data_IF_071395625554
#
_entry.id   IF_071395625554
#
_cell.length_a   1.000
_cell.length_b   1.000
_cell.length_c   1.000
_cell.angle_alpha   90.00
_cell.angle_beta   90.00
_cell.angle_gamma   90.00
#
_symmetry.space_group_name_H-M   'P 1'
#
loop_
_entity.id
_entity.type
_entity.pdbx_description
1 polymer ?
#
# COMPACT_ATOMS: atom_id res chain seq x y z
N UNK A 1 1.94 -1.30 -37.48
CA UNK A 1 1.80 -1.62 -35.50
C UNK A 1 2.83 -1.13 -35.00
N UNK A 2 3.69 0.13 -34.84
CA UNK A 2 4.52 0.65 -34.25
C UNK A 2 4.25 0.43 -32.65
N UNK A 3 5.13 -0.54 -31.80
CA UNK A 3 4.42 -0.96 -30.41
C UNK A 3 5.50 0.53 -29.88
N UNK A 4 5.01 1.79 -29.35
CA UNK A 4 5.20 3.16 -28.98
C UNK A 4 6.18 2.69 -27.99
N UNK A 5 7.22 3.35 -28.41
CA UNK A 5 8.55 2.63 -27.40
C UNK A 5 8.51 3.98 -26.35
N UNK A 6 8.37 4.02 -25.05
CA UNK A 6 8.39 4.46 -23.97
C UNK A 6 9.50 5.39 -24.22
N UNK A 7 9.49 6.46 -24.09
CA UNK A 7 10.57 7.63 -23.28
C UNK A 7 11.69 7.17 -22.32
N UNK A 8 13.04 7.31 -22.65
CA UNK A 8 13.84 6.59 -21.70
C UNK A 8 14.01 7.11 -20.39
N UNK A 9 13.16 8.04 -20.11
CA UNK A 9 13.49 8.77 -19.17
C UNK A 9 12.07 7.70 -17.93
N UNK A 10 10.71 8.18 -18.94
CA UNK A 10 9.78 6.99 -18.33
C UNK A 10 10.37 5.66 -18.00
N UNK A 11 10.31 4.68 -19.01
CA UNK A 11 11.40 3.26 -18.83
C UNK A 11 12.21 3.66 -16.97
N UNK A 12 13.26 4.29 -17.36
CA UNK A 12 14.47 4.48 -16.06
C UNK A 12 13.69 4.60 -15.05
N UNK A 13 12.74 5.73 -14.85
CA UNK A 13 11.65 5.58 -13.55
C UNK A 13 10.92 4.80 -13.05
N UNK A 14 10.13 3.58 -14.82
CA UNK A 14 9.44 2.71 -13.90
C UNK A 14 10.06 1.49 -13.66
N UNK A 15 11.95 1.34 -14.30
CA UNK A 15 12.00 0.70 -13.32
C UNK A 15 13.15 0.65 -12.25
N UNK A 16 13.14 1.98 -11.58
CA UNK A 16 13.46 2.06 -10.36
C UNK A 16 12.32 2.20 -9.57
N UNK A 17 10.88 2.32 -9.82
CA UNK A 17 9.66 2.21 -8.96
C UNK A 17 9.67 1.00 -8.61
N UNK A 18 9.88 -0.27 -9.28
CA UNK A 18 9.74 -1.41 -9.70
C UNK A 18 11.04 -2.31 -8.72
N UNK A 19 12.31 -1.36 -8.58
CA UNK A 19 13.17 -1.73 -7.59
C UNK A 19 12.91 -1.28 -6.01
N UNK A 20 12.07 -0.25 -6.15
CA UNK A 20 11.64 0.79 -4.43
C UNK A 20 10.97 -0.39 -4.45
N UNK A 21 9.88 -0.52 -5.28
CA UNK A 21 8.88 -1.62 -4.54
C UNK A 21 8.78 -2.90 -4.46
N UNK A 22 10.32 -3.37 -5.31
CA UNK A 22 10.74 -4.82 -4.22
C UNK A 22 11.40 -4.57 -3.11
N UNK A 23 11.21 -3.61 -2.51
CA UNK A 23 11.86 -3.68 -1.06
C UNK A 23 10.46 -2.96 -0.18
N UNK A 24 9.30 -3.20 -0.61
CA UNK A 24 8.16 -2.88 -0.28
C UNK A 24 7.08 -4.19 0.39
N UNK A 25 6.15 -4.31 1.23
CA UNK A 25 5.49 -5.07 1.37
C UNK A 25 4.42 -4.86 1.04
N UNK A 26 4.06 -5.62 -0.19
CA UNK A 26 2.05 -5.99 -0.82
C UNK A 26 1.00 -5.61 0.18
N UNK A 27 1.38 -5.96 1.45
CA UNK A 27 0.35 -6.51 2.09
C UNK A 27 0.15 -5.60 3.27
N UNK A 28 1.37 -4.46 3.46
CA UNK A 28 1.00 -3.38 4.33
C UNK A 28 2.16 -2.00 4.24
N UNK A 29 2.24 -1.22 4.78
CA UNK A 29 2.32 0.48 4.66
C UNK A 29 1.11 0.82 3.44
N UNK A 30 1.25 2.17 2.93
CA UNK A 30 0.85 2.64 1.97
C UNK A 30 0.57 1.77 0.67
N UNK A 31 1.79 1.34 0.64
CA UNK A 31 2.09 0.47 -0.94
C UNK A 31 0.79 -0.57 -1.00
N UNK A 32 0.24 -0.91 0.30
CA UNK A 32 -0.43 -1.86 0.14
C UNK A 32 -1.81 -0.91 -0.22
N UNK A 33 -2.35 -0.12 0.37
CA UNK A 33 -3.64 0.74 0.33
C UNK A 33 -3.92 1.38 -1.36
N UNK A 34 -2.67 1.70 -2.13
CA UNK A 34 -2.39 1.82 -3.14
C UNK A 34 -2.84 0.67 -4.39
N UNK A 35 -2.30 -0.28 -3.69
CA UNK A 35 -2.46 -1.62 -4.37
C UNK A 35 -4.37 -2.04 -4.47
N UNK A 36 -4.71 -1.92 -3.20
CA UNK A 36 -6.07 -2.00 -2.84
C UNK A 36 -7.07 -1.10 -3.45
N UNK A 37 -6.46 -0.39 -3.46
CA UNK A 37 -7.75 1.19 -4.02
C UNK A 37 -7.64 1.32 -5.55
N UNK A 38 -6.73 1.24 -6.38
CA UNK A 38 -6.53 1.17 -7.42
C UNK A 38 -5.52 0.12 -8.22
N UNK A 39 -5.50 -1.19 -8.39
CA UNK A 39 -4.70 -2.36 -9.38
C UNK A 39 -4.14 -1.98 -10.04
N UNK A 40 -5.06 -1.39 -11.15
CA UNK A 40 -4.63 -0.93 -12.35
C UNK A 40 -3.70 0.17 -12.87
N UNK A 41 -4.35 1.08 -12.03
CA UNK A 41 -3.32 2.69 -12.01
C UNK A 41 -1.80 2.35 -11.46
N UNK A 42 -1.77 1.36 -10.04
CA UNK A 42 -0.56 0.84 -9.68
C UNK A 42 0.50 -0.21 -10.89
N UNK A 43 -0.55 -1.12 -11.37
CA UNK A 43 0.48 -1.47 -12.64
C UNK A 43 0.82 -0.29 -13.65
N UNK A 44 -0.26 0.64 -14.03
CA UNK A 44 0.41 1.08 -15.28
C UNK A 44 1.52 2.00 -15.09
N UNK A 45 1.65 2.18 -13.60
CA UNK A 45 2.93 3.12 -13.54
C UNK A 45 3.97 2.29 -12.95
N UNK A 46 3.77 1.23 -12.66
CA UNK A 46 5.05 0.08 -12.23
C UNK A 46 5.67 -0.15 -13.89
N UNK A 47 4.67 -0.07 -15.22
CA UNK A 47 4.72 -0.38 -16.18
C UNK A 47 5.19 0.72 -17.38
N UNK A 48 5.29 1.69 -16.39
CA UNK A 48 5.65 3.37 -17.46
C UNK A 48 4.99 3.68 -18.26
N UNK A 49 3.78 3.10 -18.67
CA UNK A 49 2.59 3.59 -19.07
C UNK A 49 1.86 5.00 -18.44
N UNK A 50 2.05 5.68 -17.10
CA UNK A 50 1.16 6.17 -16.22
C UNK A 50 2.75 7.07 -15.55
N UNK A 51 2.92 8.24 -15.43
CA UNK A 51 3.52 8.70 -14.06
C UNK A 51 2.37 8.47 -13.00
N UNK A 52 3.50 8.13 -11.98
CA UNK A 52 2.54 7.94 -10.68
C UNK A 52 2.59 9.47 -10.24
N UNK A 53 1.92 9.95 -9.59
CA UNK A 53 1.74 11.02 -8.39
C UNK A 53 2.86 11.39 -7.26
N UNK A 54 3.47 12.56 -7.28
CA UNK A 54 4.42 12.06 -6.47
C UNK A 54 4.13 12.18 -4.89
N UNK A 55 2.70 12.38 -4.58
CA UNK A 55 2.31 12.08 -3.28
C UNK A 55 2.43 10.07 -3.26
N UNK A 56 2.28 9.87 -3.96
CA UNK A 56 2.21 8.10 -4.11
C UNK A 56 3.71 7.88 -3.85
N UNK A 57 4.54 8.50 -4.61
CA UNK A 57 5.77 7.98 -4.53
C UNK A 57 6.47 8.24 -3.02
N UNK A 58 6.17 9.26 -2.71
CA UNK A 58 6.58 9.93 -1.45
C UNK A 58 5.89 9.11 -0.33
N UNK A 59 4.76 8.59 0.04
CA UNK A 59 3.69 7.35 0.60
C UNK A 59 4.90 6.21 1.01
N UNK A 60 5.57 5.90 -0.56
CA UNK A 60 6.04 4.62 -1.10
C UNK A 60 7.90 4.66 -0.05
N UNK A 61 8.42 6.06 -0.31
CA UNK A 61 9.12 6.41 0.32
C UNK A 61 9.39 6.37 1.92
N UNK A 62 8.46 6.61 2.29
CA UNK A 62 7.51 6.41 3.90
C UNK A 62 7.38 5.40 4.26
N UNK A 63 6.98 4.13 3.63
CA UNK A 63 7.24 2.94 3.81
C UNK A 63 8.51 2.76 3.88
N UNK A 64 9.21 2.45 2.86
CA UNK A 64 10.54 2.86 3.09
C UNK A 64 11.23 2.78 4.39
N UNK A 65 11.28 3.97 4.47
CA UNK A 65 11.71 4.48 5.97
C UNK A 65 11.11 3.78 6.69
N UNK A 66 10.44 3.19 6.96
CA UNK A 66 9.94 2.24 7.93
C UNK A 66 10.26 0.81 7.65
N UNK A 67 11.28 0.28 6.45
CA UNK A 67 11.50 -1.04 6.56
C UNK A 67 13.52 -0.76 6.19
N UNK A 68 13.71 0.73 5.98
CA UNK A 68 15.30 0.60 5.76
C UNK A 68 16.22 1.97 6.58
N UNK A 69 14.99 2.45 7.58
CA UNK A 69 15.62 3.95 8.28
C UNK A 69 15.41 5.03 7.45
N UNK A 70 15.08 6.39 8.03
CA UNK A 70 14.90 7.45 7.55
C UNK A 70 15.76 7.93 6.55
N UNK A 71 17.32 7.89 7.39
CA UNK A 71 18.34 8.31 6.33
C UNK A 71 18.66 7.22 4.79
N UNK A 72 18.57 6.34 5.51
CA UNK A 72 18.60 5.50 3.49
C UNK A 72 17.15 6.09 2.79
N UNK A 73 15.48 5.90 3.40
CA UNK A 73 14.41 6.54 2.50
C UNK A 73 15.34 8.39 1.82
N UNK A 74 15.63 9.54 2.84
CA UNK A 74 16.16 10.56 2.51
C UNK A 74 16.80 10.99 1.05
N UNK A 75 17.94 9.67 1.41
CA UNK A 75 19.01 9.94 0.03
C UNK A 75 18.05 9.52 -0.82
N UNK A 76 17.53 8.06 -0.99
CA UNK A 76 16.85 7.82 -1.95
C UNK A 76 15.60 8.88 -2.43
N UNK A 77 14.83 9.45 -1.58
CA UNK A 77 13.77 10.85 -1.94
C UNK A 77 14.78 11.65 -2.85
N UNK A 78 15.59 12.22 -2.88
CA UNK A 78 16.57 12.76 -4.10
C UNK A 78 17.00 12.02 -4.91
N UNK A 79 16.97 11.22 -4.94
CA UNK A 79 17.35 10.17 -6.53
C UNK A 79 15.89 9.69 -6.99
N UNK A 80 15.06 9.61 -6.11
CA UNK A 80 13.73 9.37 -6.88
C UNK A 80 12.87 10.81 -7.36
N UNK A 81 13.53 12.17 -6.62
CA UNK A 81 12.48 13.28 -6.81
C UNK A 81 13.39 13.85 -8.51
N UNK A 82 14.92 13.32 -8.91
CA UNK A 82 15.07 13.37 -9.80
C UNK A 82 14.89 12.40 -10.77
N UNK A 83 14.52 11.30 -10.84
CA UNK A 83 13.90 10.47 -11.64
C UNK A 83 12.34 10.66 -12.23
N UNK A 84 11.47 10.75 -10.98
CA UNK A 84 10.20 11.49 -10.83
C UNK A 84 10.16 12.92 -12.42
N UNK A 85 10.93 13.73 -11.60
CA UNK A 85 11.05 14.65 -12.58
C UNK A 85 11.04 14.93 -14.25
N UNK A 86 12.37 14.23 -14.60
CA UNK A 86 12.61 13.81 -15.73
C UNK A 86 12.10 12.63 -16.19
N UNK A 87 11.44 12.02 -16.11
CA UNK A 87 9.41 11.44 -16.10
C UNK A 87 8.87 11.22 -16.36
N UNK A 88 8.43 13.06 -15.32
CA UNK A 88 7.39 13.70 -16.00
C UNK A 88 7.36 14.79 -16.81
N UNK A 89 8.44 15.43 -17.04
CA UNK A 89 9.05 16.07 -18.34
C UNK A 89 8.91 15.24 -19.94
N UNK A 90 9.69 14.11 -19.93
CA UNK A 90 9.58 13.74 -20.88
C UNK A 90 7.68 12.88 -21.17
N UNK A 91 6.94 12.88 -20.17
CA UNK A 91 5.67 12.55 -20.11
C UNK A 91 4.98 13.39 -20.95
N UNK A 92 4.87 14.70 -20.59
CA UNK A 92 3.96 15.97 -20.76
C UNK A 92 4.44 16.16 -22.08
N UNK A 93 5.92 16.28 -22.32
CA UNK A 93 6.09 16.76 -23.54
C UNK A 93 5.92 15.73 -24.92
N UNK A 94 4.70 14.80 -24.48
CA UNK A 94 4.49 14.26 -25.86
C UNK A 94 2.89 14.56 -26.59
N UNK A 95 3.44 13.89 -28.12
CA UNK A 95 1.91 14.95 -28.37
C UNK A 95 1.03 14.75 -27.83
N UNK A 96 0.13 15.53 -27.25
CA UNK A 96 -1.00 15.49 -26.59
C UNK A 96 -1.16 15.63 -25.28
N UNK A 97 0.15 16.02 -24.88
CA UNK A 97 0.21 15.48 -23.22
C UNK A 97 0.21 17.14 -22.32
N UNK A 98 0.31 18.27 -22.90
CA UNK A 98 -0.27 19.31 -22.37
C UNK A 98 -1.64 18.95 -22.33
N UNK A 99 -2.40 19.11 -23.17
CA UNK A 99 -4.29 18.98 -22.76
C UNK A 99 -4.77 17.64 -22.24
N UNK A 100 -3.68 16.72 -21.73
CA UNK A 100 -4.25 15.20 -20.94
C UNK A 100 -3.53 15.75 -19.57
N UNK A 101 -2.96 16.86 -19.77
CA UNK A 101 -2.43 17.34 -18.17
C UNK A 101 -3.51 18.23 -17.52
N UNK A 102 -3.74 19.52 -18.41
CA UNK A 102 -4.96 20.25 -18.33
C UNK A 102 -6.22 19.12 -18.02
N UNK A 103 -6.75 18.12 -18.67
CA UNK A 103 -7.49 17.11 -18.24
C UNK A 103 -7.91 16.50 -17.04
N UNK A 104 -6.14 16.52 -16.82
CA UNK A 104 -6.12 14.94 -15.35
C UNK A 104 -6.10 16.27 -14.37
N UNK A 105 -5.98 17.77 -14.27
CA UNK A 105 -6.09 19.17 -13.29
C UNK A 105 -7.40 19.19 -13.54
N UNK A 106 -8.44 19.70 -14.40
CA UNK A 106 -10.13 19.25 -14.15
C UNK A 106 -10.61 18.45 -13.32
N UNK A 107 -10.10 17.73 -13.69
CA UNK A 107 -10.97 15.96 -12.84
C UNK A 107 -10.25 16.03 -11.41
N UNK A 108 -8.80 16.55 -11.25
CA UNK A 108 -8.55 16.68 -9.82
C UNK A 108 -8.94 17.78 -9.02
N UNK A 109 -9.33 18.72 -9.58
CA UNK A 109 -10.12 20.10 -9.04
C UNK A 109 -11.29 19.35 -8.65
N UNK A 110 -12.03 18.68 -9.52
CA UNK A 110 -13.40 18.11 -8.82
C UNK A 110 -13.41 17.05 -7.84
N UNK A 111 -12.65 16.35 -7.68
CA UNK A 111 -12.48 15.25 -7.01
C UNK A 111 -11.92 16.08 -5.16
N UNK A 112 -11.17 17.33 -5.61
CA UNK A 112 -10.81 18.10 -4.39
C UNK A 112 -12.18 18.62 -4.25
N UNK A 113 -12.63 19.57 -4.84
CA UNK A 113 -14.28 20.22 -4.15
C UNK A 113 -15.49 18.88 -3.51
N UNK A 114 -14.73 17.61 -4.09
CA UNK A 114 -16.19 16.55 -3.97
C UNK A 114 -15.53 16.11 -1.94
N UNK A 115 -14.00 15.83 -2.20
CA UNK A 115 -13.68 15.73 -0.62
C UNK A 115 -13.98 16.55 0.21
N UNK A 116 -13.82 17.90 0.19
CA UNK A 116 -14.57 18.98 0.60
C UNK A 116 -15.78 18.86 1.25
N UNK A 117 -16.66 18.66 -0.07
CA UNK A 117 -17.89 18.41 0.48
C UNK A 117 -18.57 17.65 1.81
N UNK A 118 -17.88 15.91 0.92
CA UNK A 118 -17.63 15.08 2.20
C UNK A 118 -17.47 15.31 3.41
N UNK A 119 -16.43 15.87 3.59
CA UNK A 119 -15.58 16.15 5.30
C UNK A 119 -16.53 17.19 5.95
N UNK A 120 -17.01 18.42 4.91
CA UNK A 120 -18.70 18.84 5.90
C UNK A 120 -19.38 18.27 6.25
N UNK A 121 -19.83 17.26 5.41
CA UNK A 121 -21.10 16.30 5.70
C UNK A 121 -20.74 15.22 7.01
N UNK A 122 -19.17 14.96 6.87
CA UNK A 122 -18.89 13.70 8.10
C UNK A 122 -18.51 15.02 8.63
N UNK A 123 -18.12 15.96 9.31
CA UNK A 123 -17.46 16.53 10.24
C UNK A 123 -19.15 17.30 10.91
N UNK A 124 -20.13 17.54 9.88
CA UNK A 124 -21.73 17.71 10.47
C UNK A 124 -21.99 16.13 11.53
N UNK A 125 -22.56 15.28 10.57
CA UNK A 125 -22.68 14.50 11.07
C UNK A 125 -22.53 13.85 12.61
N UNK A 126 -20.78 14.04 12.85
CA UNK A 126 -19.87 13.66 13.49
C UNK A 126 -20.34 14.96 14.98
N UNK A 127 -20.81 16.08 15.00
CA UNK A 127 -21.12 17.15 15.80
C UNK A 127 -22.67 16.77 16.34
N UNK A 128 -23.66 15.80 15.54
CA UNK A 128 -24.58 15.70 15.80
C UNK A 128 -24.79 13.95 16.19
N UNK A 129 -23.96 13.29 16.38
CA UNK A 129 -24.13 11.90 16.61
C UNK A 129 -24.41 11.34 18.13
N UNK A 130 -25.37 10.24 18.35
CA UNK A 130 -25.97 10.32 19.31
C UNK A 130 -25.54 9.43 20.09
N UNK A 131 -24.59 9.16 19.69
CA UNK A 131 -23.71 7.46 20.72
C UNK A 131 -22.71 7.47 19.96
N UNK A 132 -21.99 7.08 21.04
CA UNK A 132 -20.23 6.63 20.86
C UNK A 132 -19.50 6.38 19.56
N UNK A 133 -20.20 5.06 19.82
CA UNK A 133 -19.95 4.07 18.14
C UNK A 133 -20.23 4.26 17.08
N UNK A 134 -21.41 5.27 16.64
CA UNK A 134 -21.52 6.28 15.58
C UNK A 134 -20.87 6.91 15.47
N UNK A 135 -20.64 7.95 16.02
CA UNK A 135 -18.90 9.17 16.49
C UNK A 135 -17.93 8.69 16.49
N UNK A 136 -17.54 7.28 16.30
CA UNK A 136 -16.25 6.84 16.09
C UNK A 136 -16.16 6.48 14.74
N UNK A 137 -17.01 5.72 14.02
CA UNK A 137 -17.46 5.33 12.66
C UNK A 137 -17.27 7.05 11.76
N UNK A 138 -17.69 8.40 12.01
CA UNK A 138 -18.06 9.03 11.46
C UNK A 138 -16.00 9.41 11.46
N UNK A 139 -15.60 9.47 12.56
CA UNK A 139 -14.55 10.07 13.04
C UNK A 139 -12.80 9.24 12.18
N UNK A 140 -13.91 7.63 12.14
CA UNK A 140 -12.59 6.93 10.97
C UNK A 140 -12.85 7.36 9.72
N UNK A 141 -14.14 7.76 9.11
CA UNK A 141 -14.53 7.87 7.52
C UNK A 141 -13.79 9.40 7.55
N UNK A 142 -13.88 10.23 8.60
CA UNK A 142 -13.82 11.40 7.98
C UNK A 142 -11.86 11.93 8.29
N UNK A 143 -11.28 11.10 9.13
CA UNK A 143 -9.39 10.51 8.61
C UNK A 143 -9.21 10.49 7.33
N UNK A 144 -10.14 9.47 6.85
CA UNK A 144 -9.63 8.85 5.60
C UNK A 144 -10.14 10.27 4.30
N UNK A 145 -11.33 10.76 4.12
CA UNK A 145 -11.82 11.72 3.59
C UNK A 145 -10.64 12.75 3.52
N UNK A 146 -10.10 13.48 4.84
CA UNK A 146 -9.10 14.13 5.10
C UNK A 146 -7.80 13.66 4.63
N UNK A 147 -7.18 12.62 4.25
CA UNK A 147 -6.41 11.73 3.80
C UNK A 147 -6.45 12.18 2.03
N UNK A 148 -7.39 11.87 1.62
CA UNK A 148 -7.81 12.39 0.28
C UNK A 148 -8.03 13.22 0.22
N UNK A 149 -8.41 14.46 0.80
CA UNK A 149 -8.46 16.16 0.75
C UNK A 149 -7.19 16.65 0.02
N UNK A 150 -6.41 16.17 1.12
CA UNK A 150 -4.69 16.79 1.16
C UNK A 150 -3.79 16.03 -0.09
N UNK A 151 -4.38 14.24 -0.45
CA UNK A 151 -3.67 14.17 -1.62
C UNK A 151 -4.14 14.63 -2.94
N UNK A 152 -5.22 14.99 -2.94
CA UNK A 152 -6.03 15.31 -4.36
C UNK A 152 -5.71 16.80 -4.55
N UNK A 153 -5.46 17.86 -3.05
CA UNK A 153 -4.69 19.18 -2.97
C UNK A 153 -3.27 19.28 -3.71
N UNK A 154 -2.47 18.18 -2.96
CA UNK A 154 -0.88 17.99 -3.68
C UNK A 154 -1.11 18.05 -5.17
N UNK A 155 -1.72 16.44 -5.53
CA UNK A 155 -1.52 16.73 -6.84
C UNK A 155 -2.31 17.79 -7.62
N UNK A 156 -3.35 18.69 -7.26
CA UNK A 156 -3.49 19.79 -8.19
C UNK A 156 -1.99 20.60 -7.92
N UNK A 157 -1.52 20.71 -7.13
CA UNK A 157 -0.50 21.48 -7.11
C UNK A 157 0.63 21.04 -8.25
N UNK A 158 0.73 19.97 -7.96
CA UNK A 158 1.94 18.94 -8.98
C UNK A 158 1.22 19.30 -9.92
N UNK A 159 0.34 18.81 -10.57
CA UNK A 159 -0.37 18.92 -12.21
C UNK A 159 -0.29 20.68 -12.42
N UNK A 160 -0.34 21.92 -11.99
CA UNK A 160 -0.34 22.90 -12.24
C UNK A 160 1.56 23.32 -12.24
N UNK A 161 1.84 23.10 -11.30
CA UNK A 161 3.20 23.05 -11.60
C UNK A 161 4.11 22.23 -12.98
N UNK A 162 3.71 21.35 -13.41
CA UNK A 162 3.84 20.62 -14.77
C UNK A 162 3.50 21.61 -15.66
N UNK A 163 2.29 22.23 -15.88
CA UNK A 163 1.35 22.81 -16.73
C UNK A 163 2.57 23.99 -16.69
N UNK A 164 2.85 24.84 -16.25
CA UNK A 164 3.50 25.57 -16.20
C UNK A 164 5.16 25.99 -16.79
N UNK A 165 5.60 24.29 -16.51
CA UNK A 165 6.96 23.73 -16.94
C UNK A 165 6.56 23.65 -18.46
N UNK A 166 5.73 23.16 -18.87
CA UNK A 166 5.47 22.84 -20.32
C UNK A 166 5.04 23.78 -21.04
N UNK A 167 4.36 25.00 -20.50
CA UNK A 167 3.91 25.94 -21.18
C UNK A 167 5.03 27.04 -21.45
N UNK A 168 6.16 27.27 -20.26
CA UNK A 168 7.34 27.76 -20.53
C UNK A 168 8.81 27.64 -21.33
N UNK A 169 8.49 26.04 -22.06
CA UNK A 169 8.92 24.95 -23.03
C UNK A 169 8.57 25.21 -24.14
N UNK A 170 7.18 25.55 -24.16
CA UNK A 170 6.44 25.87 -25.77
C UNK A 170 6.57 27.00 -26.02
N UNK A 171 6.70 28.17 -24.82
CA UNK A 171 7.25 29.56 -25.19
C UNK A 171 8.19 29.58 -26.05
N UNK A 172 8.18 30.22 -27.18
CA UNK A 172 9.31 30.45 -28.37
C UNK A 172 10.36 31.13 -27.15
N UNK A 173 11.69 31.29 -26.84
CA UNK A 173 12.34 31.68 -26.78
C UNK A 173 12.91 32.78 -27.31
N UNK A 174 12.50 33.89 -27.09
CA UNK A 174 12.88 35.38 -27.39
C UNK A 174 14.17 35.39 -27.17
N UNK A 175 15.29 34.94 -28.65
CA UNK A 175 16.45 34.80 -28.14
C UNK A 175 17.02 36.27 -28.50
N UNK A 176 16.94 37.02 -27.25
CA UNK A 176 17.36 38.82 -27.36
C UNK A 176 18.61 38.51 -28.02
N UNK A 177 19.56 38.76 -28.96
CA UNK A 177 20.40 38.79 -29.96
C UNK A 177 21.61 39.83 -28.76
N UNK A 178 22.79 38.89 -28.69
CA UNK A 178 23.65 39.09 -28.32
C UNK A 178 23.99 40.35 -28.46
N UNK A 179 23.76 41.55 -27.53
CA UNK A 179 23.93 42.84 -28.58
C UNK A 179 22.99 43.77 -27.95
N UNK A 180 22.49 44.21 -27.77
CA UNK A 180 20.87 44.65 -26.77
C UNK A 180 21.13 45.73 -26.10
N UNK A 181 22.36 45.03 -25.27
CA UNK A 181 22.72 45.87 -23.79
C UNK A 181 24.17 46.10 -24.02
N UNK A 182 24.44 47.31 -25.31
CA UNK A 182 25.47 48.19 -25.34
C UNK A 182 25.38 49.44 -24.19
N UNK A 183 26.14 49.65 -22.82
CA UNK A 183 26.26 50.75 -22.35
C UNK A 183 26.61 51.80 -22.88
N UNK A 184 25.65 53.18 -23.46
CA UNK A 184 26.49 53.81 -24.62
C UNK A 184 26.97 55.08 -23.34
N UNK A 185 27.82 55.75 -24.16
CA UNK A 185 28.63 56.74 -23.73
C UNK A 185 27.85 57.85 -23.65
N UNK A 186 27.58 58.59 -23.15
CA UNK A 186 27.32 60.32 -22.38
C UNK A 186 27.19 61.01 -23.49
N UNK A 187 25.53 60.91 -24.13
CA UNK A 187 24.79 62.15 -24.47
C UNK A 187 24.98 62.87 -25.08
N UNK A 188 24.41 64.19 -25.37
CA UNK A 188 22.82 64.74 -24.71
C UNK A 188 21.83 65.04 -25.51
N UNK A 189 20.74 65.62 -24.41
CA UNK A 189 19.02 65.29 -25.03
C UNK A 189 18.79 66.42 -25.60
N UNK A 190 18.08 66.14 -26.52
CA UNK A 190 16.68 67.50 -27.31
C UNK A 190 15.48 66.85 -27.02
N UNK A 191 14.51 67.91 -26.60
CA UNK A 191 13.15 67.31 -26.01
C UNK A 191 12.51 68.08 -27.38
N UNK A 192 11.41 66.91 -27.23
CA UNK A 192 9.84 66.93 -28.23
C UNK A 192 9.18 65.84 -27.59
N UNK A 193 8.04 65.66 -27.25
CA UNK A 193 6.15 66.10 -27.74
C UNK A 193 5.81 65.31 -28.61
N UNK A 194 4.36 65.06 -28.34
CA UNK A 194 3.74 63.83 -29.54
C UNK A 194 3.92 62.53 -28.60
N UNK A 195 2.98 61.94 -29.39
CA UNK A 195 1.46 61.64 -28.76
C UNK A 195 0.86 60.64 -28.57
N UNK A 196 -0.54 60.44 -28.53
CA UNK A 196 -1.11 58.45 -28.23
C UNK A 196 -1.28 58.40 -30.11
N UNK A 197 -1.29 57.01 -30.21
CA UNK A 197 -1.49 56.41 -31.34
C UNK A 197 -1.55 54.75 -30.51
N UNK A 198 -3.23 54.32 -30.71
CA UNK A 198 -3.53 52.92 -30.23
C UNK A 198 -3.66 52.25 -31.72
N UNK A 199 -3.22 51.11 -32.24
CA UNK A 199 -3.42 50.36 -33.49
C UNK A 199 -4.30 49.21 -33.17
N UNK A 200 -5.83 49.44 -33.34
CA UNK A 200 -6.72 48.26 -33.22
C UNK A 200 -6.21 47.03 -34.62
N UNK A 201 -6.42 45.92 -34.58
CA UNK A 201 -6.55 44.86 -35.48
C UNK A 201 -7.23 44.65 -36.85
N UNK A 202 -6.26 44.43 -37.53
CA UNK A 202 -6.54 44.05 -39.29
C UNK A 202 -7.30 42.70 -39.23
N UNK A 203 -8.45 42.85 -39.76
CA UNK A 203 -9.19 41.65 -40.30
C UNK A 203 -9.04 41.18 -41.70
N UNK A 204 -8.82 39.74 -41.30
CA UNK A 204 -8.86 38.74 -43.41
C UNK A 204 -9.83 37.67 -42.99
N UNK A 205 -10.60 37.47 -43.44
CA UNK A 205 -11.58 36.61 -43.46
C UNK A 205 -10.87 34.58 -44.50
N UNK A 206 -11.15 34.02 -44.06
CA UNK A 206 -11.75 33.16 -43.90
C UNK A 206 -11.19 32.19 -45.30
N UNK A 207 -10.63 30.57 -45.41
CA UNK A 207 -10.98 30.16 -46.94
C UNK A 207 -11.68 28.63 -46.11
N UNK A 208 -12.17 28.43 -46.72
CA UNK A 208 -13.14 26.92 -45.82
C UNK A 208 -12.83 25.49 -47.03
N UNK A 209 -12.36 24.40 -46.01
CA UNK A 209 -12.76 23.43 -46.35
C UNK A 209 -13.32 22.15 -45.71
N UNK A 210 -13.85 21.48 -46.59
CA UNK A 210 -15.29 20.23 -46.50
C UNK A 210 -14.83 19.53 -45.01
N UNK A 211 -16.03 19.20 -44.15
CA UNK A 211 -15.84 18.28 -42.99
C UNK A 211 -16.40 16.48 -43.89
N UNK A 212 -15.45 15.70 -42.37
CA UNK A 212 -15.94 14.50 -42.55
C UNK A 212 -16.72 13.93 -41.14
N UNK A 213 -17.14 12.77 -41.63
CA UNK A 213 -18.38 12.72 -40.88
C UNK A 213 -18.05 11.95 -39.72
N UNK A 214 -18.85 12.40 -38.22
CA UNK A 214 -18.56 11.96 -36.65
C UNK A 214 -18.55 11.10 -36.15
N UNK A 215 -17.11 10.30 -35.94
CA UNK A 215 -16.79 9.77 -35.23
C UNK A 215 -17.44 9.06 -33.90
N UNK A 216 -18.06 8.15 -33.71
CA UNK A 216 -19.05 7.86 -32.43
C UNK A 216 -18.03 7.64 -31.13
N UNK A 217 -18.64 9.10 -30.60
CA UNK A 217 -17.80 9.21 -29.04
C UNK A 217 -18.06 7.90 -28.35
N UNK A 218 -16.86 7.15 -27.98
CA UNK A 218 -16.62 5.92 -27.00
C UNK A 218 -16.70 6.59 -25.50
N UNK A 219 -17.92 6.04 -24.80
CA UNK A 219 -18.26 6.12 -23.16
C UNK A 219 -16.65 6.25 -22.56
N UNK A 220 -16.68 6.82 -21.66
CA UNK A 220 -15.43 6.29 -20.51
C UNK A 220 -15.88 5.29 -20.29
N UNK A 221 -15.24 3.92 -20.13
CA UNK A 221 -14.96 2.76 -19.09
C UNK A 221 -14.07 2.65 -18.08
N UNK A 222 -13.99 3.79 -16.58
CA UNK A 222 -13.72 3.91 -15.63
C UNK A 222 -14.30 3.03 -14.94
N UNK A 223 -13.47 2.89 -13.65
CA UNK A 223 -14.38 2.04 -12.08
C UNK A 223 -14.54 2.74 -11.14
N UNK A 224 -15.46 3.73 -11.01
CA UNK A 224 -15.68 4.84 -10.36
C UNK A 224 -17.13 4.82 -10.58
N UNK A 225 -17.95 3.64 -11.32
CA UNK A 225 -19.16 4.07 -11.28
C UNK A 225 -20.11 3.18 -11.32
N UNK A 226 -20.18 2.39 -9.81
CA UNK A 226 -20.69 0.96 -9.31
C UNK A 226 -20.84 1.48 -7.63
N UNK A 227 -22.31 1.74 -7.90
CA UNK A 227 -22.96 2.20 -6.88
C UNK A 227 -23.59 3.84 -6.67
N UNK A 228 -24.48 3.97 -7.82
CA UNK A 228 -24.97 5.28 -7.69
C UNK A 228 -26.31 4.31 -8.42
N UNK A 229 -27.31 4.32 -7.95
CA UNK A 229 -29.10 4.28 -8.78
C UNK A 229 -29.67 5.60 -7.81
N UNK A 230 -30.39 6.29 -8.70
CA UNK A 230 -31.34 6.86 -8.26
C UNK A 230 -32.17 7.06 -9.68
N UNK A 231 -33.45 7.19 -9.03
CA UNK A 231 -34.68 6.60 -9.77
C UNK A 231 -35.56 7.68 -10.40
N UNK A 232 -35.69 7.79 -11.88
CA UNK A 232 -37.52 8.36 -12.15
C UNK A 232 -37.29 8.13 -13.83
N UNK A 233 -37.85 6.92 -14.18
CA UNK A 233 -39.11 7.08 -14.37
C UNK A 233 -39.88 5.69 -14.62
N UNK A 234 -41.42 5.80 -15.06
CA UNK A 234 -42.23 4.79 -14.97
C UNK A 234 -43.58 4.44 -15.60
N UNK A 235 -43.72 3.52 -16.35
CA UNK A 235 -43.99 1.30 -15.86
C UNK A 235 -44.73 1.68 -18.12
N UNK A 236 -44.77 0.37 -17.86
CA UNK A 236 -45.32 -1.36 -17.33
C UNK A 236 -44.16 -2.13 -17.47
N UNK A 237 -44.57 -3.22 -17.02
CA UNK A 237 -43.86 -4.64 -17.01
C UNK A 237 -45.48 -5.36 -17.69
N UNK A 238 -45.29 -6.80 -18.05
CA UNK A 238 -45.51 -7.89 -18.26
C UNK A 238 -45.61 -8.78 -17.40
N UNK A 239 -46.21 -9.77 -16.87
CA UNK A 239 -46.16 -10.97 -15.53
C UNK A 239 -46.52 -11.78 -16.21
N UNK A 240 -45.49 -13.19 -15.99
CA UNK A 240 -46.11 -14.42 -15.95
C UNK A 240 -45.23 -15.67 -15.29
N UNK A 241 -45.59 -16.30 -15.11
CA UNK A 241 -45.60 -17.28 -13.83
C UNK A 241 -44.35 -17.97 -12.38
N UNK A 242 -44.19 -17.88 -11.61
CA UNK A 242 -43.43 -18.85 -10.93
C UNK A 242 -43.90 -20.42 -10.29
N UNK A 243 -43.26 -21.56 -10.88
CA UNK A 243 -44.09 -23.03 -9.90
C UNK A 243 -43.43 -22.92 -8.57
N UNK A 244 -44.00 -23.31 -7.62
CA UNK A 244 -43.63 -23.52 -6.07
C UNK A 244 -42.34 -24.78 -6.07
N UNK A 245 -41.90 -24.33 -5.03
CA UNK A 245 -40.58 -25.86 -4.41
C UNK A 245 -41.11 -26.69 -3.53
N UNK A 246 -41.37 -28.03 -3.52
CA UNK A 246 -41.30 -28.93 -3.06
C UNK A 246 -40.15 -30.01 -2.42
N UNK A 247 -40.26 -31.13 -1.96
CA UNK A 247 -39.23 -31.15 -1.04
C UNK A 247 -38.30 -32.61 -1.43
N UNK A 248 -37.57 -32.83 -0.64
CA UNK A 248 -36.51 -33.82 -1.29
C UNK A 248 -37.02 -35.40 -0.57
N UNK A 249 -36.20 -36.27 -1.61
CA UNK A 249 -36.36 -37.40 -2.13
C UNK A 249 -35.51 -37.93 -1.63
N UNK A 250 -35.53 -39.51 -1.43
CA UNK A 250 -34.51 -40.44 -0.63
C UNK A 250 -33.91 -41.62 -2.16
N UNK A 251 -33.50 -41.82 -2.70
CA UNK A 251 -32.97 -42.86 -3.02
C UNK A 251 -32.77 -44.16 -2.41
N UNK A 252 -33.40 -44.99 -2.36
CA UNK A 252 -32.17 -46.57 -1.82
C UNK A 252 -32.41 -47.10 -3.41
N UNK A 253 -31.52 -47.99 -3.40
CA UNK A 253 -30.67 -48.08 -4.62
C UNK A 253 -29.97 -49.37 -4.91
N UNK A 254 -29.10 -50.41 -4.25
CA UNK A 254 -28.05 -51.07 -3.73
C UNK A 254 -26.94 -51.47 -4.60
N UNK A 255 -26.03 -52.07 -3.79
CA UNK A 255 -25.10 -53.00 -4.61
C UNK A 255 -24.11 -52.38 -4.66
N UNK A 256 -22.75 -52.15 -4.47
CA UNK A 256 -22.05 -53.25 -3.41
C UNK A 256 -20.99 -52.93 -2.30
N UNK A 257 -20.39 -53.46 -1.70
CA UNK A 257 -19.62 -53.70 -0.61
C UNK A 257 -18.73 -51.87 -0.01
N UNK A 258 -19.20 -52.30 1.39
CA UNK A 258 -18.55 -53.26 2.95
C UNK A 258 -17.48 -52.81 3.41
N UNK A 259 -17.56 -51.99 4.65
CA UNK A 259 -16.88 -51.65 5.58
C UNK A 259 -17.64 -51.49 6.78
N UNK A 260 -17.35 -51.57 7.65
CA UNK A 260 -17.75 -52.15 9.01
C UNK A 260 -17.20 -50.18 9.47
N UNK A 261 -17.79 -49.55 10.14
CA UNK A 261 -17.51 -48.53 11.00
C UNK A 261 -18.41 -49.02 12.78
N UNK A 262 -17.35 -48.85 12.79
CA UNK A 262 -17.09 -49.20 14.67
C UNK A 262 -17.46 -47.87 15.55
N UNK A 263 -18.24 -47.57 16.09
CA UNK A 263 -18.53 -46.07 16.81
C UNK A 263 -17.89 -45.85 17.99
N UNK A 264 -16.59 -45.30 17.85
CA UNK A 264 -15.55 -44.73 18.47
C UNK A 264 -16.77 -43.64 19.69
N UNK A 265 -16.66 -43.80 20.40
CA UNK A 265 -17.43 -42.42 21.32
C UNK A 265 -16.36 -41.23 21.19
N UNK A 266 -16.95 -40.28 21.29
CA UNK A 266 -16.27 -39.00 21.08
C UNK A 266 -15.60 -38.65 22.46
N UNK A 267 -14.75 -37.97 22.49
CA UNK A 267 -13.97 -37.51 23.91
C UNK A 267 -14.99 -36.32 24.63
N UNK A 268 -15.27 -36.06 25.63
CA UNK A 268 -15.96 -35.32 26.44
C UNK A 268 -15.11 -34.05 26.41
N UNK A 269 -15.60 -32.61 25.75
CA UNK A 269 -14.95 -31.92 25.51
C UNK A 269 -14.66 -30.82 26.81
N UNK A 270 -13.49 -31.33 27.44
CA UNK A 270 -13.32 -30.67 28.81
C UNK A 270 -12.67 -29.28 28.75
N UNK A 271 -13.34 -28.44 28.72
CA UNK A 271 -13.46 -26.72 28.24
C UNK A 271 -11.93 -26.31 29.45
N UNK A 272 -10.86 -25.66 29.05
CA UNK A 272 -9.39 -26.01 29.59
C UNK A 272 -9.78 -24.31 30.35
N UNK A 273 -9.57 -24.72 31.92
CA UNK A 273 -10.25 -23.39 32.87
C UNK A 273 -9.02 -22.54 32.89
N UNK A 274 -7.90 -22.51 31.99
CA UNK A 274 -6.39 -21.54 31.39
C UNK A 274 -7.39 -20.79 30.86
N UNK A 275 -8.41 -20.80 29.93
CA UNK A 275 -8.97 -20.02 28.80
C UNK A 275 -9.70 -18.89 29.89
N UNK A 276 -10.53 -19.83 30.67
CA UNK A 276 -11.42 -17.87 31.93
C UNK A 276 -10.21 -17.69 32.59
N UNK A 277 -9.01 -18.05 32.85
CA UNK A 277 -8.36 -17.24 33.41
C UNK A 277 -7.58 -16.09 32.74
N UNK A 278 -7.03 -16.77 31.96
CA UNK A 278 -5.88 -15.96 30.33
C UNK A 278 -6.91 -14.79 29.97
N UNK A 279 -8.20 -14.88 30.04
CA UNK A 279 -9.13 -14.07 29.48
C UNK A 279 -9.23 -12.70 30.79
N UNK A 280 -9.19 -13.08 32.24
CA UNK A 280 -9.18 -12.53 33.28
C UNK A 280 -8.30 -11.25 33.15
N UNK A 281 -6.94 -11.85 33.08
CA UNK A 281 -5.67 -11.34 32.73
C UNK A 281 -5.61 -10.22 31.72
N UNK A 282 -6.02 -10.42 30.70
CA UNK A 282 -6.56 -9.66 29.11
C UNK A 282 -7.09 -8.97 29.68
N UNK A 283 -8.84 -8.73 30.48
CA UNK A 283 -9.58 -8.01 30.61
C UNK A 283 -8.77 -7.15 31.81
N UNK A 284 -7.96 -7.19 32.95
CA UNK A 284 -6.61 -6.48 33.14
C UNK A 284 -5.95 -5.67 33.33
N UNK A 285 -5.59 -6.10 31.96
CA UNK A 285 -4.31 -5.71 31.21
C UNK A 285 -5.20 -4.36 30.52
N UNK A 286 -6.35 -4.70 29.37
CA UNK A 286 -6.74 -3.46 29.13
C UNK A 286 -7.36 -2.46 29.78
N UNK A 287 -8.18 -2.94 31.06
CA UNK A 287 -8.42 -2.22 31.95
C UNK A 287 -7.31 -0.82 32.49
N UNK A 288 -6.23 -1.54 32.65
CA UNK A 288 -4.93 -0.84 33.38
C UNK A 288 -5.00 0.07 32.10
N UNK A 289 -4.44 -0.55 30.77
CA UNK A 289 -4.03 0.52 29.77
C UNK A 289 -4.74 1.71 29.42
N UNK A 290 -5.87 1.46 29.21
CA UNK A 290 -7.17 2.17 29.51
C UNK A 290 -6.89 3.12 30.03
N UNK A 291 -7.06 3.09 31.64
CA UNK A 291 -7.06 3.96 32.43
C UNK A 291 -5.56 4.51 32.52
N UNK A 292 -4.32 4.55 32.46
CA UNK A 292 -3.16 5.47 32.11
C UNK A 292 -2.83 5.81 30.81
N UNK A 293 -3.55 5.26 29.71
CA UNK A 293 -3.72 6.29 28.63
C UNK A 293 -4.61 7.68 28.85
N UNK A 294 -5.70 7.30 29.58
CA UNK A 294 -6.78 8.13 30.13
C UNK A 294 -5.87 9.47 30.91
N UNK A 295 -5.13 9.04 32.33
CA UNK A 295 -4.14 9.53 32.93
C UNK A 295 -2.55 10.02 32.21
N UNK A 296 -3.18 9.51 30.88
CA UNK A 296 -1.32 10.74 30.31
C UNK A 296 -0.17 10.16 30.34
N UNK A 297 -0.41 8.57 30.98
CA UNK A 297 1.16 8.03 31.72
C UNK A 297 1.56 7.06 30.75
N UNK A 298 1.86 7.41 29.94
CA UNK A 298 2.16 6.67 28.44
C UNK A 298 3.19 5.83 28.46
N UNK A 299 4.47 6.24 29.46
CA UNK A 299 5.32 4.99 29.70
C UNK A 299 5.13 3.69 30.70
N UNK A 300 4.08 4.21 31.56
CA UNK A 300 3.70 2.75 32.54
C UNK A 300 2.94 2.15 31.40
N UNK A 301 1.96 2.77 30.85
CA UNK A 301 1.18 1.93 29.84
C UNK A 301 2.16 1.30 28.52
N UNK A 302 3.63 1.55 28.41
CA UNK A 302 4.29 0.44 27.65
C UNK A 302 4.96 -0.58 28.30
N UNK A 303 5.53 -0.41 29.79
CA UNK A 303 5.46 -1.18 30.75
C UNK A 303 4.88 -2.53 31.18
N UNK A 304 3.28 -1.89 30.83
CA UNK A 304 2.27 -2.81 30.93
C UNK A 304 2.31 -3.42 29.36
N UNK A 305 2.83 -3.43 28.26
CA UNK A 305 2.94 -4.01 27.25
C UNK A 305 3.97 -5.30 27.01
N UNK A 306 4.90 -4.19 27.81
CA UNK A 306 6.53 -5.22 27.64
C UNK A 306 6.00 -6.67 28.90
N UNK A 307 5.54 -6.24 29.77
CA UNK A 307 4.89 -7.19 30.89
C UNK A 307 3.67 -8.32 30.31
N UNK A 308 3.61 -7.48 29.45
CA UNK A 308 2.09 -8.30 28.79
C UNK A 308 2.68 -9.55 27.46
N UNK A 309 3.61 -9.07 26.38
CA UNK A 309 4.88 -9.39 25.76
C UNK A 309 5.41 -10.79 26.35
N UNK A 310 6.09 -10.79 27.87
CA UNK A 310 7.23 -11.58 28.47
C UNK A 310 6.16 -12.71 29.30
N UNK A 311 4.43 -12.72 28.68
CA UNK A 311 3.79 -13.74 29.67
C UNK A 311 4.01 -15.39 28.21
N UNK A 312 3.09 -15.93 28.84
CA UNK A 312 2.69 -17.25 28.27
C UNK A 312 2.31 -16.79 26.89
N UNK A 313 2.90 -17.59 25.72
CA UNK A 313 2.69 -17.58 24.15
C UNK A 313 1.22 -17.40 24.17
N UNK A 314 0.14 -18.65 24.51
CA UNK A 314 -0.73 -19.17 24.40
C UNK A 314 -1.71 -18.11 25.19
N UNK A 315 -1.65 -17.14 26.00
CA UNK A 315 -2.54 -16.24 26.19
C UNK A 315 -2.46 -14.59 25.42
N UNK A 316 -1.22 -14.77 24.16
CA UNK A 316 -1.37 -13.60 23.38
C UNK A 316 -2.41 -13.51 22.73
N UNK A 317 -3.13 -14.35 22.00
CA UNK A 317 -4.35 -14.60 20.89
C UNK A 317 -5.76 -13.65 22.01
N UNK A 318 -6.07 -14.17 23.25
CA UNK A 318 -6.80 -13.76 24.39
C UNK A 318 -6.71 -11.99 24.59
N UNK A 319 -5.36 -11.91 24.60
CA UNK A 319 -5.34 -10.71 25.08
C UNK A 319 -5.48 -9.80 23.39
N UNK A 320 -5.05 -9.68 22.55
CA UNK A 320 -5.47 -9.64 21.09
C UNK A 320 -6.81 -9.12 20.62
N UNK A 321 -7.63 -10.28 21.82
CA UNK A 321 -9.25 -9.89 21.43
C UNK A 321 -9.83 -9.03 22.16
N UNK A 322 -9.65 -8.94 23.33
CA UNK A 322 -9.95 -7.63 24.53
C UNK A 322 -9.04 -6.40 24.32
N UNK A 323 -7.95 -6.64 23.72
CA UNK A 323 -7.29 -5.26 22.58
C UNK A 323 -8.17 -4.06 21.47
N UNK A 324 -8.46 -5.31 20.66
CA UNK A 324 -8.91 -5.01 20.17
C UNK A 324 -10.79 -4.59 19.91
N UNK A 325 -10.88 -5.11 20.99
CA UNK A 325 -12.76 -4.62 21.62
C UNK A 325 -12.37 -3.83 22.60
N UNK A 326 -11.39 -2.94 22.98
CA UNK A 326 -11.67 -1.69 23.16
C UNK A 326 -10.68 -0.46 23.06
N UNK A 327 -10.95 -0.67 21.22
CA UNK A 327 -10.19 0.16 20.20
C UNK A 327 -8.81 0.28 20.24
N UNK A 328 -8.01 -0.61 20.98
CA UNK A 328 -5.74 -0.12 21.32
C UNK A 328 -5.27 -1.02 20.29
N UNK A 329 -6.29 -1.10 19.31
CA UNK A 329 -5.09 -1.30 17.96
C UNK A 329 -3.49 -0.61 17.97
N UNK A 330 -3.17 0.51 18.73
CA UNK A 330 -2.27 1.10 18.51
C UNK A 330 -1.19 0.26 19.59
N UNK A 331 -2.23 -0.32 20.88
CA UNK A 331 -1.35 -0.54 21.13
C UNK A 331 -1.02 -1.89 21.32
N UNK A 332 -2.01 -3.17 20.26
CA UNK A 332 -1.75 -4.52 20.25
C UNK A 332 -0.39 -4.23 19.12
N UNK A 333 -0.10 -3.14 17.90
CA UNK A 333 0.81 -2.94 17.11
C UNK A 333 2.06 -2.78 17.96
N UNK A 334 2.38 -2.15 19.33
CA UNK A 334 3.26 -1.47 19.44
C UNK A 334 3.62 -3.11 20.78
N UNK A 335 2.84 -3.83 20.99
CA UNK A 335 2.60 -5.26 21.84
C UNK A 335 3.51 -6.37 20.80
N UNK A 336 3.01 -6.54 19.18
CA UNK A 336 3.92 -7.00 18.65
C UNK A 336 5.00 -7.01 18.18
N UNK A 337 5.50 -5.52 18.29
CA UNK A 337 6.91 -5.20 18.14
C UNK A 337 7.78 -5.71 19.71
N UNK A 338 7.33 -5.51 20.51
CA UNK A 338 7.96 -5.93 21.79
C UNK A 338 8.20 -7.76 21.54
N UNK A 339 6.53 -8.67 21.07
CA UNK A 339 7.32 -9.80 21.17
C UNK A 339 8.21 -10.00 19.76
N UNK A 340 8.24 -9.49 19.12
CA UNK A 340 8.93 -9.39 17.89
C UNK A 340 10.52 -9.22 18.34
N UNK A 341 10.38 -8.75 19.85
CA UNK A 341 11.59 -8.78 20.13
C UNK A 341 12.15 -9.44 20.97
N UNK A 342 11.65 -10.68 21.62
CA UNK A 342 11.77 -12.25 22.57
C UNK A 342 13.06 -12.81 21.94
N UNK A 343 13.48 -13.77 22.63
CA UNK A 343 14.34 -14.55 21.90
C UNK A 343 13.45 -15.68 20.92
N UNK A 344 14.42 -16.15 20.43
CA UNK A 344 13.86 -17.26 18.64
C UNK A 344 12.77 -18.13 19.23
N UNK A 345 12.63 -18.87 20.22
CA UNK A 345 11.65 -19.80 20.61
C UNK A 345 10.52 -19.16 21.40
N UNK A 346 10.98 -18.04 21.79
CA UNK A 346 9.81 -17.48 22.63
C UNK A 346 8.71 -16.23 21.07
N UNK A 347 9.45 -16.48 20.25
CA UNK A 347 8.78 -15.73 18.43
C UNK A 347 8.21 -16.83 17.93
N UNK A 348 8.86 -17.99 18.12
CA UNK A 348 8.25 -19.26 17.52
C UNK A 348 7.38 -19.51 18.05
N UNK A 349 7.02 -19.27 19.03
CA UNK A 349 5.78 -20.28 20.52
C UNK A 349 4.42 -18.89 20.23
N UNK A 350 4.56 -17.75 20.55
CA UNK A 350 4.19 -16.75 20.08
C UNK A 350 3.35 -16.77 19.05
N UNK A 351 4.02 -16.90 17.33
CA UNK A 351 3.72 -17.17 16.26
C UNK A 351 2.98 -18.37 16.25
N UNK A 352 3.25 -19.21 16.81
CA UNK A 352 2.70 -20.92 16.67
C UNK A 352 1.40 -20.78 17.57
N UNK A 353 1.39 -19.45 18.48
CA UNK A 353 -0.26 -19.80 19.46
C UNK A 353 -1.43 -18.81 18.02
N UNK A 354 -0.79 -17.63 17.78
CA UNK A 354 -1.37 -16.54 16.84
C UNK A 354 -1.57 -17.42 15.77
N UNK A 355 -1.05 -18.39 14.88
CA UNK A 355 -1.73 -19.67 14.17
C UNK A 355 -2.73 -20.24 14.42
N UNK A 356 -2.26 -20.99 15.69
CA UNK A 356 -3.37 -21.93 16.72
C UNK A 356 -4.43 -21.33 16.65
N UNK A 357 -4.66 -19.94 16.67
CA UNK A 357 -5.96 -18.97 17.01
C UNK A 357 -6.14 -18.91 15.69
N UNK A 358 -6.19 -19.45 14.43
CA UNK A 358 -6.78 -18.72 13.39
C UNK A 358 -6.36 -17.25 12.86
N UNK A 359 -5.23 -16.57 13.98
CA UNK A 359 -4.79 -15.09 13.81
C UNK A 359 -3.81 -15.12 12.61
N UNK A 360 -3.97 -15.65 11.50
CA UNK A 360 -2.82 -15.76 10.40
C UNK A 360 -1.96 -14.35 10.11
N UNK A 361 -2.72 -13.23 10.10
CA UNK A 361 -2.57 -11.69 9.87
C UNK A 361 -1.83 -11.08 10.88
N UNK A 362 -1.62 -11.19 12.06
CA UNK A 362 -0.89 -10.96 13.06
C UNK A 362 0.23 -11.68 13.74
N UNK A 363 -0.01 -13.35 12.72
CA UNK A 363 1.53 -14.14 12.94
C UNK A 363 2.46 -13.96 11.98
N UNK A 364 1.75 -13.42 10.35
CA UNK A 364 2.28 -13.20 9.38
C UNK A 364 3.28 -11.85 9.58
N UNK A 365 2.27 -10.74 10.01
CA UNK A 365 3.40 -9.50 10.65
C UNK A 365 4.25 -9.88 12.03
N UNK A 366 3.74 -10.62 12.63
CA UNK A 366 5.07 -10.98 13.90
C UNK A 366 6.07 -11.40 13.07
N UNK A 367 5.76 -12.27 12.23
CA UNK A 367 6.87 -13.11 11.47
C UNK A 367 8.18 -11.88 10.59
N UNK A 368 7.24 -11.06 9.79
CA UNK A 368 7.84 -10.19 9.05
C UNK A 368 8.43 -8.89 10.00
N UNK A 369 8.23 -8.73 10.81
CA UNK A 369 8.99 -7.90 12.30
C UNK A 369 10.39 -8.71 12.50
N UNK A 370 10.17 -9.88 12.72
CA UNK A 370 11.63 -10.70 13.67
C UNK A 370 12.30 -10.42 12.34
N UNK A 371 12.42 -10.39 11.04
CA UNK A 371 13.25 -10.39 9.95
C UNK A 371 14.92 -9.40 10.12
N UNK A 372 14.59 -8.52 10.73
CA UNK A 372 15.85 -7.85 11.65
C UNK A 372 17.29 -8.22 12.16
N UNK A 373 16.65 -9.38 12.71
CA UNK A 373 17.54 -10.21 13.47
C UNK A 373 18.81 -10.51 12.70
N UNK A 374 19.84 -10.79 13.09
CA UNK A 374 20.93 -11.67 12.85
C UNK A 374 20.85 -13.09 12.30
N UNK A 375 21.48 -13.86 11.27
CA UNK A 375 20.92 -14.84 10.65
C UNK A 375 21.05 -16.03 11.44
N UNK A 376 21.99 -16.04 12.63
CA UNK A 376 21.93 -17.65 13.80
C UNK A 376 20.27 -17.34 14.37
N UNK A 377 19.92 -16.00 14.88
CA UNK A 377 18.34 -16.57 15.93
C UNK A 377 17.39 -16.41 14.72
N UNK A 378 17.39 -15.97 13.38
CA UNK A 378 16.41 -16.48 12.29
C UNK A 378 16.74 -18.05 11.97
N UNK A 379 17.97 -18.63 11.78
CA UNK A 379 18.12 -20.13 11.80
C UNK A 379 17.08 -21.13 12.99
N UNK A 380 17.57 -20.55 14.48
CA UNK A 380 17.23 -20.25 15.57
C UNK A 380 15.69 -20.36 15.48
N UNK A 381 14.96 -19.44 15.41
CA UNK A 381 13.77 -19.52 15.67
C UNK A 381 12.81 -20.24 14.03
N UNK A 382 13.29 -20.96 12.86
CA UNK A 382 12.97 -21.53 12.17
C UNK A 382 12.79 -22.87 12.15
N UNK A 383 13.89 -23.43 13.07
CA UNK A 383 13.67 -24.51 13.68
C UNK A 383 13.08 -24.78 14.72
N UNK A 384 12.92 -23.62 16.03
CA UNK A 384 11.82 -23.93 16.96
C UNK A 384 10.47 -24.11 16.05
N UNK A 385 10.37 -23.42 14.91
CA UNK A 385 8.63 -23.78 14.77
C UNK A 385 8.70 -24.62 13.77
N UNK A 386 9.68 -25.29 13.00
CA UNK A 386 9.55 -26.35 12.53
C UNK A 386 9.40 -27.74 13.77
N UNK A 387 10.22 -27.83 15.29
CA UNK A 387 10.10 -28.20 15.89
C UNK A 387 8.46 -27.90 16.51
N UNK A 388 7.73 -27.16 16.79
CA UNK A 388 6.60 -26.77 16.76
C UNK A 388 5.45 -27.13 16.01
N UNK A 389 5.99 -27.84 14.53
CA UNK A 389 4.91 -28.33 13.64
C UNK A 389 4.25 -27.31 12.81
N UNK A 390 5.38 -25.98 12.79
CA UNK A 390 4.71 -25.12 12.55
C UNK A 390 5.70 -24.63 10.97
N UNK A 391 5.54 -25.62 10.36
CA UNK A 391 6.33 -25.32 8.70
C UNK A 391 6.00 -24.64 7.65
N UNK A 392 4.86 -24.10 8.21
CA UNK A 392 3.96 -22.84 6.99
C UNK A 392 4.68 -21.39 7.82
N UNK A 393 4.60 -21.30 8.59
CA UNK A 393 5.18 -19.89 9.35
C UNK A 393 6.79 -20.07 9.13
N UNK A 394 7.42 -20.86 9.77
CA UNK A 394 8.94 -21.40 9.27
C UNK A 394 9.25 -20.58 7.98
N UNK A 395 8.24 -21.54 6.89
CA UNK A 395 8.27 -20.99 5.59
C UNK A 395 8.31 -19.41 5.29
N UNK A 396 7.31 -19.46 6.24
CA UNK A 396 7.02 -17.76 6.13
C UNK A 396 8.08 -16.59 6.48
N UNK A 397 8.61 -17.08 7.35
CA UNK A 397 9.96 -16.42 8.17
C UNK A 397 10.93 -16.43 7.55
N UNK A 398 11.06 -17.47 6.95
CA UNK A 398 12.46 -17.74 5.66
C UNK A 398 11.82 -16.79 3.99
N UNK A 399 10.60 -17.17 3.73
CA UNK A 399 10.40 -16.23 3.25
C UNK A 399 10.55 -14.50 2.78
N UNK A 400 10.08 -14.06 4.57
CA UNK A 400 10.34 -12.83 4.53
C UNK A 400 11.77 -12.01 4.41
N UNK A 401 13.06 -13.00 5.45
CA UNK A 401 13.90 -12.71 5.29
C UNK A 401 14.37 -12.25 4.07
N UNK A 402 14.53 -13.63 3.16
CA UNK A 402 14.96 -13.66 2.04
C UNK A 402 14.57 -12.50 0.92
N UNK A 403 13.70 -12.32 1.13
CA UNK A 403 12.68 -10.62 0.08
C UNK A 403 13.77 -9.62 0.95
N UNK A 404 14.02 -9.45 1.97
CA UNK A 404 14.90 -8.02 2.26
C UNK A 404 16.45 -7.99 2.86
N UNK A 405 16.67 -9.08 2.94
CA UNK A 405 18.42 -9.45 3.51
C UNK A 405 18.95 -9.50 1.96
N UNK A 406 20.73 -9.49 2.00
CA UNK A 406 21.30 -10.11 1.24
C UNK A 406 21.41 -11.63 0.78
N UNK A 407 21.88 -12.00 -0.56
CA UNK A 407 21.71 -13.66 -0.16
C UNK A 407 23.25 -14.32 0.72
N UNK A 408 24.24 -13.53 0.68
CA UNK A 408 25.22 -13.78 1.70
C UNK A 408 24.51 -13.73 2.83
N UNK A 409 23.30 -13.21 3.75
CA UNK A 409 23.30 -13.40 4.74
C UNK A 409 22.06 -14.28 5.04
N UNK A 410 21.47 -14.68 3.45
CA UNK A 410 20.76 -16.06 3.57
C UNK A 410 21.37 -17.00 3.89
N UNK A 411 22.27 -17.19 2.67
CA UNK A 411 23.34 -18.00 3.04
C UNK A 411 24.16 -18.67 4.33
N UNK A 412 24.29 -17.61 5.65
CA UNK A 412 24.62 -17.36 7.44
C UNK A 412 23.50 -18.37 7.74
N UNK A 413 22.11 -18.23 7.10
CA UNK A 413 21.12 -19.13 7.96
C UNK A 413 21.84 -20.22 8.07
N UNK A 414 22.23 -21.16 7.02
CA UNK A 414 22.56 -22.34 6.72
C UNK A 414 23.69 -22.92 7.62
N UNK A 415 24.37 -22.12 8.24
CA UNK A 415 24.86 -22.36 9.88
C UNK A 415 24.67 -23.34 11.13
N UNK A 416 23.27 -22.98 10.97
CA UNK A 416 22.60 -23.95 12.61
C UNK A 416 22.42 -24.75 12.00
N UNK A 417 21.85 -25.41 10.55
CA UNK A 417 21.69 -26.84 10.44
C UNK A 417 21.25 -26.87 8.82
N UNK A 418 22.56 -26.90 8.28
CA UNK A 418 22.74 -27.16 6.65
C UNK A 418 21.68 -28.28 6.20
N UNK A 419 21.54 -29.24 6.81
CA UNK A 419 20.71 -30.05 5.77
C UNK A 419 19.05 -29.71 5.99
N UNK A 420 18.42 -29.23 7.40
CA UNK A 420 17.32 -28.71 7.13
C UNK A 420 16.84 -27.37 6.49
N UNK A 421 18.29 -26.66 6.56
CA UNK A 421 17.75 -24.97 6.16
C UNK A 421 18.27 -24.83 5.03
N UNK A 422 18.99 -25.30 4.25
CA UNK A 422 19.51 -25.45 2.90
C UNK A 422 18.18 -25.67 1.70
N UNK A 423 17.62 -26.76 1.67
CA UNK A 423 16.14 -26.50 0.64
C UNK A 423 15.18 -25.87 1.03
N UNK A 424 14.70 -25.29 2.31
CA UNK A 424 14.12 -24.33 3.23
C UNK A 424 14.62 -22.79 1.97
N UNK A 425 15.85 -22.79 2.22
CA UNK A 425 16.01 -21.16 1.90
C UNK A 425 16.34 -20.89 0.14
N UNK A 426 16.75 -22.00 -0.73
CA UNK A 426 16.05 -22.35 -2.33
C UNK A 426 15.18 -22.52 -2.29
N UNK A 427 14.25 -23.02 -1.69
CA UNK A 427 12.05 -23.54 -1.74
C UNK A 427 11.96 -21.61 -1.92
N UNK A 428 12.11 -20.58 -0.55
CA UNK A 428 12.17 -19.41 -0.70
C UNK A 428 12.63 -18.53 -1.88
N UNK A 429 14.03 -18.57 -2.07
CA UNK A 429 14.55 -17.67 -2.84
C UNK A 429 13.63 -18.10 -3.97
N UNK A 430 13.83 -19.07 -4.55
CA UNK A 430 12.60 -19.47 -5.64
C UNK A 430 10.85 -18.91 -5.71
N UNK A 431 10.28 -18.62 -4.68
CA UNK A 431 9.00 -18.07 -4.40
C UNK A 431 9.55 -15.96 -4.51
N UNK A 432 10.82 -15.66 -4.41
CA UNK A 432 10.92 -14.53 -4.97
C UNK A 432 11.10 -14.44 -6.38
N UNK A 433 12.45 -15.31 -7.08
CA UNK A 433 12.41 -15.66 -8.27
C UNK A 433 13.42 -16.09 -8.95
N UNK A 434 13.72 -16.40 -10.24
CA UNK A 434 14.69 -17.41 -10.80
C UNK A 434 15.98 -16.69 -10.37
N UNK A 435 16.17 -15.53 -10.75
CA UNK A 435 17.67 -15.00 -10.33
C UNK A 435 17.55 -15.10 -8.70
N UNK A 436 16.95 -14.87 -7.80
CA UNK A 436 16.86 -14.77 -6.21
C UNK A 436 17.71 -16.07 -5.92
N UNK A 437 16.78 -17.19 -6.72
CA UNK A 437 17.39 -18.68 -6.70
C UNK A 437 19.07 -19.28 -6.65
N UNK A 438 19.23 -17.99 -8.04
CA UNK A 438 20.43 -18.74 -8.35
C UNK A 438 21.23 -17.47 -7.86
N UNK A 439 21.04 -16.34 -6.93
CA UNK A 439 21.97 -15.70 -6.46
C UNK A 439 22.36 -15.85 -4.65
N UNK A 440 21.07 -16.59 -3.85
CA UNK A 440 21.20 -17.68 -2.78
C UNK A 440 21.92 -19.32 -2.80
N UNK A 441 21.52 -19.37 -4.17
CA UNK A 441 22.78 -21.07 -3.86
C UNK A 441 24.37 -20.85 -4.54
N UNK A 442 24.47 -19.24 -5.12
CA UNK A 442 26.13 -19.43 -5.36
C UNK A 442 26.45 -18.38 -3.76
N UNK A 443 25.58 -17.96 -3.08
CA UNK A 443 25.98 -17.63 -2.00
C UNK A 443 26.51 -18.73 -0.84
N UNK A 444 25.49 -19.63 -0.67
CA UNK A 444 25.54 -21.07 -0.36
C UNK A 444 26.85 -22.03 -0.59
N UNK A 445 27.21 -21.89 -2.06
CA UNK A 445 28.50 -22.57 -2.29
C UNK A 445 29.38 -21.51 -2.14
N UNK A 446 29.37 -20.37 -1.74
CA UNK A 446 30.39 -19.91 -2.04
C UNK A 446 30.93 -20.29 -0.01
N UNK A 447 29.74 -20.30 0.32
CA UNK A 447 29.93 -20.69 2.13
C UNK A 447 30.57 -22.05 2.53
N UNK A 448 30.27 -22.70 1.48
CA UNK A 448 30.70 -24.13 1.87
C UNK A 448 29.24 -25.32 1.86
N UNK A 449 27.95 -24.67 1.72
CA UNK A 449 26.75 -24.93 2.68
C UNK A 449 26.03 -25.90 1.16
N UNK A 450 26.18 -25.93 0.15
CA UNK A 450 25.86 -26.31 -1.54
C UNK A 450 27.27 -26.50 -2.25
N UNK A 451 26.61 -27.69 -3.24
CA UNK A 451 27.54 -28.17 -4.11
C UNK A 451 27.43 -27.82 -5.94
#
# INVERSE_FOLDING_TARGET
MAVGQLPAETGTFARYLRELAALLDRGSGWYAVFWQRDPEGMRACFEGREVPPWDVVASLLQDLAGVRGSGFAESEEVRARSLHGASAAAYDRRAGGREALAERLEMMLAERRYAAGREQELAHGLRTAAGGGEAQRLGDELAWVRDDGRRASARCDELRARLVAVDREAEPQLAVPPGWFRPDVTGPVPRQRGESEVPEPVVRAEAEAPAAPPAKRRRPRGARFAGIEDDADVMPAPALPVPPAAPAAVPRGARFGGAVHEERPEPEVVRPQGGAAARRAAVESVGLLLRLRAEGRSGEAHGVLCEAAARDAGQLPVLAEELHRAGLAADWATLLWEVASLPPEQLAAAASALAAAGRTQDCGQLLRQGVSRPAEEIADAVLALDDAGRGREADALLDAFVRVRTPEDSAKIAEGDPIALVPKLLSAAAAVSEARERDVLHALRVAGFAN
#
